data_IF_254111896109
#
_entry.id   IF_254111896109
#
_cell.length_a   1.000
_cell.length_b   1.000
_cell.length_c   1.000
_cell.angle_alpha   90.00
_cell.angle_beta   90.00
_cell.angle_gamma   90.00
#
_symmetry.space_group_name_H-M   'P 1'
#
loop_
_entity.id
_entity.type
_entity.pdbx_description
1 polymer ?
#
# COMPACT_ATOMS: atom_id res chain seq x y z
N UNK A 1 -29.85 -23.94 -2.64
CA UNK A 1 -30.15 -22.66 -1.91
C UNK A 1 -29.04 -21.79 -1.49
N UNK A 2 -28.49 -20.52 -1.96
CA UNK A 2 -27.58 -19.91 -1.33
C UNK A 2 -27.31 -19.98 0.30
N UNK A 3 -26.45 -19.97 0.46
CA UNK A 3 -25.99 -20.09 2.43
C UNK A 3 -26.46 -18.31 2.55
N UNK A 4 -27.14 -18.70 3.26
CA UNK A 4 -27.84 -17.43 4.46
C UNK A 4 -26.62 -17.27 5.76
N UNK A 5 -25.82 -16.17 5.29
CA UNK A 5 -24.95 -15.75 6.80
C UNK A 5 -25.36 -14.67 7.40
N UNK A 6 -26.80 -15.06 7.95
CA UNK A 6 -27.51 -13.88 8.68
C UNK A 6 -26.70 -13.73 10.17
N UNK A 7 -26.32 -14.89 10.62
CA UNK A 7 -25.09 -15.26 12.24
C UNK A 7 -23.64 -14.33 11.61
N UNK A 8 -23.69 -13.16 12.49
CA UNK A 8 -22.08 -13.07 12.30
C UNK A 8 -21.20 -14.22 12.85
N UNK A 9 -21.12 -15.12 13.80
CA UNK A 9 -20.45 -15.93 13.42
C UNK A 9 -20.11 -17.04 12.71
N UNK A 10 -21.08 -17.31 12.28
CA UNK A 10 -21.09 -18.31 10.77
C UNK A 10 -20.43 -17.60 9.76
N UNK A 11 -20.72 -16.23 9.52
CA UNK A 11 -19.74 -15.72 8.41
C UNK A 11 -18.52 -15.68 8.87
N UNK A 12 -17.79 -15.18 9.87
CA UNK A 12 -16.68 -15.12 10.13
C UNK A 12 -16.16 -16.65 10.63
N UNK A 13 -16.24 -16.90 10.89
CA UNK A 13 -15.91 -19.01 10.57
C UNK A 13 -15.82 -19.15 9.29
N UNK A 14 -16.91 -18.69 8.48
CA UNK A 14 -16.55 -19.17 7.28
C UNK A 14 -15.43 -19.03 6.03
N UNK A 15 -15.25 -17.04 6.18
CA UNK A 15 -14.58 -16.23 5.60
C UNK A 15 -13.06 -16.24 6.23
N UNK A 16 -13.38 -16.21 7.50
CA UNK A 16 -11.42 -15.97 8.21
C UNK A 16 -11.31 -17.25 8.86
N UNK A 17 -12.05 -18.17 9.44
CA UNK A 17 -11.30 -19.30 10.34
C UNK A 17 -11.30 -20.29 8.93
N UNK A 18 -12.20 -20.53 8.80
CA UNK A 18 -12.27 -21.71 8.07
C UNK A 18 -10.90 -21.11 5.94
N UNK A 19 -11.04 -20.08 6.05
CA UNK A 19 -9.94 -19.24 4.63
C UNK A 19 -11.16 -19.35 3.65
N UNK A 20 -12.24 -19.30 3.54
CA UNK A 20 -12.40 -19.22 2.45
C UNK A 20 -12.58 -17.69 1.62
N UNK A 21 -12.50 -17.03 2.81
CA UNK A 21 -12.13 -15.71 2.12
C UNK A 21 -13.40 -14.76 1.85
N UNK A 22 -13.32 -13.29 1.73
CA UNK A 22 -14.30 -12.66 0.71
C UNK A 22 -14.66 -13.41 -0.83
N UNK A 23 -13.80 -13.67 -1.08
CA UNK A 23 -13.59 -14.34 -2.93
C UNK A 23 -14.45 -15.88 -2.85
N UNK A 24 -14.47 -16.72 -1.60
CA UNK A 24 -15.23 -17.66 -1.63
C UNK A 24 -17.19 -17.34 -1.14
N UNK A 25 -17.09 -16.12 -0.27
CA UNK A 25 -18.31 -15.65 -0.25
C UNK A 25 -18.82 -15.16 -1.41
N UNK A 26 -18.20 -14.69 -2.36
CA UNK A 26 -18.70 -13.85 -3.62
C UNK A 26 -18.95 -15.15 -4.72
N UNK A 27 -18.51 -16.65 -4.32
CA UNK A 27 -18.43 -17.46 -5.02
C UNK A 27 -19.93 -18.26 -4.71
N UNK A 28 -20.31 -18.23 -3.32
CA UNK A 28 -21.20 -18.90 -2.82
C UNK A 28 -22.70 -18.10 -3.70
N UNK A 29 -22.42 -17.44 -4.23
CA UNK A 29 -23.75 -16.20 -4.84
C UNK A 29 -24.41 -15.34 -4.48
N UNK A 30 -23.73 -14.24 -3.21
CA UNK A 30 -24.36 -13.84 -2.29
C UNK A 30 -24.80 -12.65 -3.26
N UNK A 31 -25.90 -11.94 -2.60
CA UNK A 31 -26.59 -11.57 -3.85
C UNK A 31 -26.39 -9.45 -2.87
N UNK A 32 -26.38 -9.44 -1.73
CA UNK A 32 -26.09 -8.56 -1.18
C UNK A 32 -24.77 -8.51 -0.24
N UNK A 33 -24.15 -7.28 -0.11
CA UNK A 33 -22.72 -7.25 0.83
C UNK A 33 -23.05 -7.81 2.50
N UNK A 34 -22.83 -8.49 2.99
CA UNK A 34 -23.29 -8.40 4.48
C UNK A 34 -22.91 -7.77 5.63
N UNK A 35 -24.04 -7.62 6.71
CA UNK A 35 -24.12 -6.61 7.42
C UNK A 35 -22.60 -6.15 8.03
N UNK A 36 -21.31 -7.26 8.46
CA UNK A 36 -20.13 -7.11 8.97
C UNK A 36 -19.26 -6.40 8.31
N UNK A 37 -19.44 -5.92 6.94
CA UNK A 37 -18.86 -5.24 5.55
C UNK A 37 -19.43 -4.03 5.41
N UNK A 38 -20.57 -3.84 6.20
CA UNK A 38 -21.24 -2.13 5.72
C UNK A 38 -19.85 -1.46 6.51
N UNK A 39 -19.78 -0.62 5.61
CA UNK A 39 -18.88 0.65 6.32
C UNK A 39 -19.56 1.96 7.06
N UNK A 40 -19.35 2.32 8.47
CA UNK A 40 -19.85 3.72 8.57
C UNK A 40 -20.21 4.74 7.44
N UNK A 41 -20.82 5.52 7.46
CA UNK A 41 -21.21 6.37 6.38
C UNK A 41 -20.27 7.28 6.20
N UNK A 42 -19.40 7.82 6.77
CA UNK A 42 -18.21 8.68 6.67
C UNK A 42 -17.04 7.59 6.26
N UNK A 43 -16.67 6.32 6.50
CA UNK A 43 -15.67 5.51 5.61
C UNK A 43 -16.31 5.10 4.03
N UNK A 44 -17.40 5.08 3.84
CA UNK A 44 -18.11 4.61 2.45
C UNK A 44 -17.05 5.96 1.85
N UNK A 45 -16.76 5.20 0.28
CA UNK A 45 -16.49 6.03 -1.06
C UNK A 45 -17.78 6.20 -1.90
N UNK A 46 -18.15 7.27 -1.67
CA UNK A 46 -19.08 7.70 -2.89
C UNK A 46 -18.50 8.07 -4.30
N UNK A 47 -18.80 7.40 -5.00
CA UNK A 47 -18.41 7.44 -6.63
C UNK A 47 -18.32 9.24 -6.99
N UNK A 48 -19.11 10.28 -6.68
CA UNK A 48 -19.80 11.30 -7.08
C UNK A 48 -18.45 12.15 -6.75
N UNK A 49 -17.41 12.05 -6.20
CA UNK A 49 -16.89 13.02 -5.58
C UNK A 49 -15.20 13.71 -6.72
N UNK A 50 -15.04 12.26 -7.45
CA UNK A 50 -13.40 12.64 -8.03
C UNK A 50 -13.30 12.66 -9.77
N UNK A 51 -14.24 13.53 -10.28
CA UNK A 51 -14.42 13.70 -11.96
C UNK A 51 -15.01 14.91 -12.25
N UNK A 52 -14.46 16.18 -12.13
CA UNK A 52 -14.65 16.79 -13.22
C UNK A 52 -13.40 18.16 -13.21
N UNK A 53 -12.62 18.69 -11.67
CA UNK A 53 -12.25 19.91 -11.96
C UNK A 53 -11.01 19.99 -11.00
N UNK A 54 -9.96 18.54 -11.10
CA UNK A 54 -8.94 18.45 -10.61
C UNK A 54 -8.01 20.13 -11.23
N UNK A 55 -7.83 20.65 -10.33
CA UNK A 55 -6.85 21.88 -10.84
C UNK A 55 -5.33 21.48 -11.34
N UNK A 56 -4.72 22.46 -12.28
CA UNK A 56 -3.93 22.17 -13.48
C UNK A 56 -2.49 21.36 -12.70
N UNK A 57 -2.53 21.66 -11.27
CA UNK A 57 -1.64 21.02 -10.57
C UNK A 57 -1.33 20.00 -10.11
N UNK A 58 -2.83 19.56 -9.45
CA UNK A 58 -2.95 18.17 -8.77
C UNK A 58 -2.64 17.13 -10.38
N UNK A 59 -3.46 17.36 -11.33
CA UNK A 59 -3.33 16.72 -12.88
C UNK A 59 -1.60 16.18 -13.30
N UNK A 60 -1.05 17.32 -12.77
CA UNK A 60 0.56 17.43 -13.24
C UNK A 60 1.02 16.17 -12.40
N UNK A 61 1.12 16.30 -10.75
CA UNK A 61 1.10 14.71 -9.89
C UNK A 61 0.41 13.70 -10.50
N UNK A 62 -0.39 13.43 -11.19
CA UNK A 62 -1.12 12.29 -11.62
C UNK A 62 -0.63 12.01 -12.65
N UNK A 63 -0.05 12.44 -13.39
CA UNK A 63 0.41 12.51 -14.54
C UNK A 63 2.05 10.91 -14.32
N UNK A 64 1.96 10.18 -15.05
CA UNK A 64 3.54 9.44 -14.77
C UNK A 64 4.88 10.16 -15.36
N UNK A 65 5.82 9.73 -14.35
CA UNK A 65 6.99 10.34 -14.17
C UNK A 65 7.94 9.27 -15.11
N UNK A 66 8.24 9.53 -15.88
CA UNK A 66 9.81 8.67 -17.15
C UNK A 66 10.57 9.09 -16.46
N UNK A 67 11.01 7.21 -16.18
CA UNK A 67 12.30 7.01 -15.05
C UNK A 67 13.40 6.91 -16.04
N UNK A 68 13.25 6.74 -17.44
CA UNK A 68 14.20 6.44 -18.18
C UNK A 68 14.98 7.86 -18.91
N UNK A 69 14.44 8.84 -18.41
CA UNK A 69 15.03 10.40 -18.66
C UNK A 69 15.59 10.61 -17.50
N UNK A 70 16.08 9.95 -16.61
CA UNK A 70 16.86 10.08 -15.00
C UNK A 70 18.06 10.39 -15.39
N UNK A 71 18.96 9.38 -16.25
CA UNK A 71 20.15 8.89 -15.97
C UNK A 71 20.73 9.99 -17.72
N UNK A 72 19.89 10.53 -18.31
CA UNK A 72 20.14 11.76 -18.93
C UNK A 72 19.94 12.93 -19.15
N UNK A 73 19.79 14.07 -19.99
CA UNK A 73 19.75 15.03 -20.29
C UNK A 73 18.68 15.98 -19.52
N UNK A 74 17.36 15.29 -18.94
CA UNK A 74 15.96 15.68 -18.35
C UNK A 74 16.68 15.31 -16.88
N UNK A 75 17.82 14.47 -16.20
CA UNK A 75 17.66 14.39 -14.74
C UNK A 75 17.61 15.16 -13.96
N UNK A 76 17.34 16.79 -13.79
CA UNK A 76 16.98 17.48 -12.68
C UNK A 76 15.49 17.82 -13.08
N UNK A 77 14.83 18.02 -13.95
CA UNK A 77 13.43 18.05 -14.79
C UNK A 77 12.76 16.66 -13.74
N UNK A 78 13.56 15.37 -13.67
CA UNK A 78 12.71 14.14 -13.19
C UNK A 78 13.31 14.16 -11.95
N UNK A 79 14.23 14.49 -11.53
CA UNK A 79 14.16 14.78 -10.15
C UNK A 79 13.63 15.89 -9.22
N UNK A 80 12.88 16.70 -9.72
CA UNK A 80 11.97 17.86 -9.34
C UNK A 80 10.60 17.42 -9.26
N UNK A 81 10.27 16.68 -10.40
CA UNK A 81 9.10 16.04 -10.40
C UNK A 81 8.88 14.94 -9.47
N UNK A 82 9.68 14.46 -9.33
CA UNK A 82 9.81 12.89 -8.22
C UNK A 82 9.96 14.11 -6.65
N UNK A 83 10.39 14.30 -6.39
CA UNK A 83 10.41 15.86 -5.07
C UNK A 83 9.45 17.00 -5.01
N UNK A 84 8.44 17.09 -6.03
CA UNK A 84 7.50 17.94 -5.87
C UNK A 84 6.32 17.05 -5.18
N UNK A 85 6.32 15.86 -5.95
CA UNK A 85 5.22 14.74 -5.95
C UNK A 85 5.20 14.40 -4.64
N UNK A 86 6.48 14.21 -4.25
CA UNK A 86 6.42 13.43 -2.86
C UNK A 86 6.37 14.62 -1.95
N UNK A 87 6.52 16.17 -1.69
CA UNK A 87 6.11 17.17 -1.09
C UNK A 87 4.52 17.87 -0.98
N UNK A 88 3.98 17.76 -2.19
CA UNK A 88 2.61 17.90 -2.28
C UNK A 88 1.40 16.61 -2.24
N UNK A 89 1.97 15.88 -2.75
CA UNK A 89 0.60 14.60 -2.43
C UNK A 89 1.36 13.09 -1.94
N UNK A 90 2.77 12.97 -2.20
CA UNK A 90 3.47 11.71 -1.17
C UNK A 90 2.86 10.48 -2.11
N UNK A 91 2.11 10.95 -3.38
CA UNK A 91 1.99 9.72 -3.85
C UNK A 91 2.65 10.25 -5.79
N UNK A 92 3.08 9.00 -6.67
CA UNK A 92 3.57 9.51 -7.91
C UNK A 92 3.48 8.47 -9.01
N UNK A 93 3.24 8.78 -10.19
CA UNK A 93 3.15 7.48 -10.54
C UNK A 93 4.53 7.14 -11.94
N UNK A 94 5.04 6.23 -11.86
CA UNK A 94 6.58 6.33 -13.14
C UNK A 94 6.01 4.95 -14.16
N UNK A 95 6.53 5.41 -15.16
CA UNK A 95 6.67 4.62 -16.45
C UNK A 95 8.34 4.12 -16.91
N UNK A 96 8.32 3.86 -17.84
CA UNK A 96 9.52 3.44 -18.19
C UNK A 96 10.80 2.80 -17.06
N UNK A 97 10.19 2.69 -16.15
CA UNK A 97 11.40 2.41 -15.16
C UNK A 97 11.73 1.21 -14.99
N UNK A 98 11.83 0.58 -16.01
CA UNK A 98 13.20 -0.66 -16.34
C UNK A 98 12.59 -2.08 -15.84
N UNK A 99 11.66 -2.12 -15.50
CA UNK A 99 10.61 -3.46 -15.19
C UNK A 99 9.80 -4.04 -16.43
N UNK A 100 10.23 -5.12 -16.62
CA UNK A 100 9.78 -6.13 -18.06
C UNK A 100 8.26 -5.64 -17.88
N UNK A 101 7.08 -5.57 -18.93
CA UNK A 101 5.96 -5.44 -19.04
C UNK A 101 5.39 -6.76 -18.38
N UNK A 102 6.05 -7.75 -19.44
CA UNK A 102 5.34 -9.09 -19.10
C UNK A 102 5.59 -9.42 -17.74
N UNK A 103 6.83 -9.34 -16.83
CA UNK A 103 6.57 -9.49 -15.90
C UNK A 103 5.50 -8.96 -14.63
N UNK A 104 5.67 -7.81 -14.92
CA UNK A 104 4.04 -7.02 -14.28
C UNK A 104 2.71 -8.32 -14.67
N UNK A 105 2.68 -8.14 -15.84
CA UNK A 105 1.07 -9.51 -16.53
C UNK A 105 1.31 -10.28 -15.81
N UNK A 106 2.14 -11.41 -15.95
CA UNK A 106 2.68 -12.48 -15.54
C UNK A 106 2.61 -12.53 -13.68
N UNK A 107 3.09 -11.52 -13.01
CA UNK A 107 2.76 -11.16 -11.87
C UNK A 107 1.48 -11.03 -11.26
N UNK A 108 0.53 -10.61 -12.01
CA UNK A 108 -0.89 -10.27 -12.16
C UNK A 108 -1.50 -11.20 -12.47
N UNK A 109 -1.40 -12.75 -13.19
CA UNK A 109 -1.49 -13.38 -13.55
C UNK A 109 -2.08 -14.48 -12.43
N UNK A 110 -0.29 -14.48 -11.76
CA UNK A 110 0.06 -15.47 -10.81
C UNK A 110 -0.10 -14.95 -9.52
N UNK A 111 -1.06 -13.52 -9.22
CA UNK A 111 -1.75 -13.29 -8.05
C UNK A 111 -3.23 -14.07 -8.48
N UNK A 112 -4.27 -13.74 -9.54
CA UNK A 112 -5.28 -14.36 -10.03
C UNK A 112 -5.74 -15.44 -9.50
N UNK A 113 -4.48 -16.39 -9.94
CA UNK A 113 -4.54 -17.90 -9.92
C UNK A 113 -3.85 -18.78 -8.36
N UNK A 114 -3.53 -18.00 -7.65
CA UNK A 114 -3.14 -18.17 -6.38
C UNK A 114 -4.79 -17.49 -5.86
N UNK A 115 -5.32 -17.07 -5.63
CA UNK A 115 -7.08 -16.57 -4.96
C UNK A 115 -7.89 -17.53 -5.74
N UNK A 116 -7.62 -18.12 -6.94
CA UNK A 116 -8.66 -18.53 -7.54
C UNK A 116 -8.57 -20.03 -7.15
N UNK A 117 -7.57 -20.68 -6.51
CA UNK A 117 -6.83 -22.49 -5.88
C UNK A 117 -8.68 -22.17 -5.22
N UNK A 118 -8.88 -23.45 -4.73
CA UNK A 118 -9.59 -24.38 -3.74
C UNK A 118 -8.92 -24.03 -2.10
N UNK A 119 -9.89 -23.62 -1.12
CA UNK A 119 -9.71 -23.36 -0.15
C UNK A 119 -8.92 -24.06 0.43
N UNK A 120 -8.65 -25.18 0.38
CA UNK A 120 -7.78 -26.32 1.33
C UNK A 120 -5.95 -26.08 1.13
N UNK A 121 -5.64 -25.48 -0.25
CA UNK A 121 -4.84 -25.40 -1.13
C UNK A 121 -4.48 -24.24 -0.19
N UNK A 122 -4.79 -23.20 -0.07
CA UNK A 122 -4.81 -22.12 0.38
C UNK A 122 -4.55 -21.95 1.89
N UNK A 123 -5.43 -22.82 2.42
CA UNK A 123 -5.47 -23.31 3.96
C UNK A 123 -4.00 -23.05 4.57
N UNK A 124 -3.22 -23.83 3.79
CA UNK A 124 -1.55 -23.95 4.55
C UNK A 124 -1.10 -22.35 4.75
N UNK A 125 -1.28 -21.77 4.14
CA UNK A 125 -1.04 -20.33 4.35
C UNK A 125 -1.58 -19.47 5.96
N UNK A 126 -2.48 -20.17 6.05
CA UNK A 126 -3.43 -19.09 7.23
C UNK A 126 -2.83 -19.10 8.42
N UNK A 127 -2.57 -18.27 9.25
CA UNK A 127 -2.37 -18.00 10.53
C UNK A 127 -2.56 -19.00 11.54
N UNK A 128 -1.26 -19.52 12.19
CA UNK A 128 -1.24 -20.69 12.98
C UNK A 128 -1.06 -22.20 12.10
N UNK A 129 -1.48 -22.08 10.92
CA UNK A 129 -1.74 -23.24 10.32
C UNK A 129 -0.43 -23.54 9.51
N UNK A 130 0.36 -21.92 8.87
CA UNK A 130 1.31 -21.93 8.11
C UNK A 130 2.61 -22.82 8.35
N UNK A 131 3.24 -23.53 7.17
CA UNK A 131 4.75 -23.94 7.82
C UNK A 131 5.86 -23.04 7.83
N UNK A 132 5.35 -21.98 7.76
CA UNK A 132 6.35 -20.66 7.68
C UNK A 132 5.44 -19.42 8.12
N UNK A 133 6.64 -18.57 9.45
CA UNK A 133 6.20 -17.48 9.73
C UNK A 133 5.94 -16.21 8.52
N UNK A 134 6.73 -16.71 7.75
CA UNK A 134 6.95 -15.14 6.53
C UNK A 134 6.14 -15.40 5.58
N UNK A 135 4.90 -16.22 5.48
CA UNK A 135 3.64 -16.33 4.45
C UNK A 135 2.55 -16.46 5.10
N UNK A 136 1.74 -15.79 4.52
CA UNK A 136 0.58 -15.77 5.51
C UNK A 136 -0.82 -15.27 4.63
N UNK A 137 -1.75 -15.97 4.03
CA UNK A 137 -3.21 -15.60 3.74
C UNK A 137 -4.05 -15.13 4.84
N UNK A 138 -4.64 -14.48 3.78
CA UNK A 138 -6.30 -13.97 5.09
C UNK A 138 -7.22 -12.97 4.25
N UNK A 139 -7.82 -12.59 5.36
CA UNK A 139 -9.11 -11.29 4.86
C UNK A 139 -9.16 -10.15 5.79
N UNK A 140 -9.36 -9.28 4.93
CA UNK A 140 -9.41 -7.85 5.65
C UNK A 140 -8.04 -7.15 6.43
N UNK A 141 -7.78 -6.82 7.11
CA UNK A 141 -6.53 -6.35 7.94
C UNK A 141 -6.65 -6.51 8.98
N UNK A 142 -7.40 -6.73 9.96
CA UNK A 142 -6.71 -7.13 11.66
C UNK A 142 -8.76 -7.67 11.91
N UNK A 143 -9.02 -8.88 11.42
CA UNK A 143 -10.90 -9.12 11.51
C UNK A 143 -11.09 -8.77 12.45
N UNK A 144 -10.55 -9.58 13.92
CA UNK A 144 -10.16 -9.45 15.03
C UNK A 144 -10.70 -8.12 15.57
N UNK A 145 -10.02 -7.14 15.65
CA UNK A 145 -9.70 -5.95 16.11
C UNK A 145 -11.06 -4.48 15.26
N UNK A 146 -11.91 -5.58 13.73
CA UNK A 146 -12.77 -4.39 13.36
C UNK A 146 -13.91 -4.95 13.34
N UNK A 147 -14.72 -3.40 13.61
CA UNK A 147 -16.06 -3.19 13.76
C UNK A 147 -16.66 -2.98 12.26
N UNK A 148 -16.33 -2.71 11.16
CA UNK A 148 -16.39 -3.25 9.70
C UNK A 148 -15.30 -3.97 8.96
N UNK A 149 -15.89 -5.25 7.98
CA UNK A 149 -14.68 -5.61 7.56
C UNK A 149 -13.92 -5.12 6.13
N UNK A 150 -13.25 -5.36 5.76
CA UNK A 150 -12.56 -4.62 4.49
C UNK A 150 -12.68 -6.07 3.65
N UNK A 151 -13.55 -5.56 2.48
CA UNK A 151 -13.36 -6.79 1.58
C UNK A 151 -12.15 -7.00 0.35
N UNK A 152 -11.88 -7.39 1.01
CA UNK A 152 -10.44 -7.63 0.44
C UNK A 152 -9.98 -9.08 0.82
N UNK A 153 -9.30 -10.00 -0.13
CA UNK A 153 -8.12 -11.35 0.28
C UNK A 153 -7.05 -10.75 0.14
N UNK A 154 -6.22 -11.11 1.20
CA UNK A 154 -4.77 -11.34 0.87
C UNK A 154 -3.64 -12.20 1.06
N UNK A 155 -2.23 -12.22 0.46
CA UNK A 155 -1.15 -13.25 0.34
C UNK A 155 -0.29 -11.76 0.84
N UNK A 156 0.48 -12.14 1.64
CA UNK A 156 1.24 -11.59 2.63
C UNK A 156 2.93 -12.55 2.40
N UNK A 157 3.78 -12.43 1.97
CA UNK A 157 4.82 -12.67 1.87
C UNK A 157 5.99 -12.31 2.05
N UNK A 158 6.90 -12.00 3.31
CA UNK A 158 8.04 -11.23 3.99
C UNK A 158 9.17 -12.27 3.20
N UNK A 159 10.33 -10.78 2.64
CA UNK A 159 11.13 -11.55 2.23
C UNK A 159 12.30 -11.29 3.31
N UNK A 160 13.34 -12.40 3.28
CA UNK A 160 14.52 -12.83 4.09
C UNK A 160 15.89 -12.97 3.48
N UNK A 161 15.38 -13.94 2.74
CA UNK A 161 16.47 -14.63 1.45
C UNK A 161 16.31 -15.00 0.19
N UNK A 162 16.83 -15.46 -0.53
CA UNK A 162 16.12 -15.82 -2.11
C UNK A 162 15.83 -17.67 -1.71
N UNK A 163 16.76 -17.89 -0.79
CA UNK A 163 16.45 -19.35 -0.31
C UNK A 163 14.95 -19.41 0.12
N UNK A 164 14.84 -18.66 1.02
CA UNK A 164 13.06 -18.88 2.12
C UNK A 164 12.36 -18.63 1.33
N UNK A 165 12.60 -17.61 0.13
CA UNK A 165 11.50 -17.27 -0.39
C UNK A 165 10.57 -18.16 -1.39
N UNK A 166 12.06 -18.79 -1.98
CA UNK A 166 11.25 -19.99 -3.11
C UNK A 166 11.08 -21.32 -2.65
N UNK A 167 11.69 -21.56 -0.89
CA UNK A 167 10.89 -22.61 -0.36
C UNK A 167 9.25 -22.38 0.30
N UNK A 168 9.17 -21.22 1.02
CA UNK A 168 7.98 -21.06 1.24
C UNK A 168 6.64 -20.09 0.74
N UNK A 169 7.31 -19.39 -0.60
CA UNK A 169 6.18 -18.54 -0.68
C UNK A 169 5.24 -20.13 -1.70
N UNK A 170 3.99 -19.41 -2.52
CA UNK A 170 3.44 -20.09 -2.85
C UNK A 170 4.19 -20.45 -4.25
N UNK A 171 3.92 -21.63 -4.97
CA UNK A 171 4.36 -22.41 -6.20
C UNK A 171 4.16 -21.66 -7.40
N UNK A 172 3.06 -21.15 -7.42
CA UNK A 172 2.12 -20.00 -8.60
C UNK A 172 2.79 -18.68 -8.63
N UNK A 173 3.06 -18.16 -7.24
CA UNK A 173 3.64 -17.02 -7.69
C UNK A 173 5.42 -16.86 -7.15
N UNK A 174 6.37 -17.34 -6.65
CA UNK A 174 7.48 -17.47 -5.70
C UNK A 174 8.12 -16.77 -6.88
N UNK A 175 8.20 -17.47 -8.26
CA UNK A 175 10.08 -17.06 -9.22
C UNK A 175 9.37 -15.45 -9.75
N UNK A 176 8.25 -15.73 -9.58
CA UNK A 176 7.68 -13.79 -10.65
C UNK A 176 7.47 -13.09 -9.65
N UNK A 177 7.34 -13.54 -8.26
CA UNK A 177 6.94 -12.30 -7.16
C UNK A 177 8.51 -11.85 -6.58
N UNK A 178 9.51 -13.11 -6.76
CA UNK A 178 10.82 -12.46 -6.12
C UNK A 178 11.69 -12.00 -7.61
N UNK A 179 11.50 -12.33 -8.37
CA UNK A 179 12.15 -11.35 -10.00
C UNK A 179 11.04 -10.20 -9.61
N UNK A 180 9.99 -9.83 -9.63
CA UNK A 180 9.49 -8.89 -9.49
C UNK A 180 9.95 -7.72 -7.90
N UNK A 181 10.41 -8.33 -6.84
CA UNK A 181 10.52 -7.52 -5.67
C UNK A 181 12.55 -7.39 -6.00
N UNK A 182 12.95 -8.41 -6.88
CA UNK A 182 14.52 -7.94 -7.07
C UNK A 182 14.50 -6.61 -7.56
N UNK A 183 13.91 -6.73 -8.68
CA UNK A 183 13.57 -5.04 -9.87
C UNK A 183 12.69 -3.65 -9.51
N UNK A 184 11.83 -4.36 -8.25
CA UNK A 184 11.36 -2.65 -7.58
C UNK A 184 12.01 -2.35 -6.50
N UNK A 185 12.86 -3.49 -6.41
CA UNK A 185 13.95 -2.64 -5.21
C UNK A 185 15.13 -1.59 -5.51
N UNK A 186 15.62 -2.44 -6.85
CA UNK A 186 16.22 -0.96 -7.39
C UNK A 186 15.56 0.06 -7.95
N UNK A 187 14.45 0.08 -8.20
CA UNK A 187 13.63 1.89 -7.76
C UNK A 187 13.46 2.18 -6.55
N UNK A 188 13.19 1.70 -5.63
CA UNK A 188 13.37 1.69 -4.18
C UNK A 188 14.73 2.65 -3.65
N UNK A 189 16.11 1.91 -4.54
CA UNK A 189 17.15 2.55 -3.80
C UNK A 189 17.48 3.77 -5.08
N UNK A 190 17.33 3.96 -5.95
CA UNK A 190 17.28 5.46 -6.59
C UNK A 190 16.54 6.10 -6.35
N UNK A 191 14.93 5.95 -6.38
CA UNK A 191 14.21 7.08 -5.29
C UNK A 191 15.20 7.55 -3.82
N UNK A 192 15.22 6.44 -2.80
CA UNK A 192 15.93 7.03 -1.98
C UNK A 192 17.05 7.87 -2.02
N UNK A 193 17.68 7.65 -2.55
CA UNK A 193 19.14 8.58 -2.95
C UNK A 193 18.86 10.18 -3.50
N UNK A 194 17.97 9.76 -4.59
CA UNK A 194 16.86 11.45 -4.94
C UNK A 194 16.79 12.15 -3.71
N UNK A 195 15.59 11.55 -3.07
CA UNK A 195 15.03 12.00 -1.70
C UNK A 195 16.08 12.27 -0.63
N UNK A 196 16.96 11.66 -0.14
CA UNK A 196 18.20 12.00 0.52
C UNK A 196 18.61 13.08 0.26
N UNK A 197 19.12 13.36 -1.14
CA UNK A 197 20.33 14.46 -2.15
C UNK A 197 19.27 15.34 -1.60
N UNK A 198 18.46 15.51 -2.00
CA UNK A 198 16.97 16.51 -2.07
C UNK A 198 17.39 17.33 -0.63
N UNK A 199 17.13 16.20 0.32
CA UNK A 199 17.03 16.80 1.77
C UNK A 199 18.81 17.11 2.56
N UNK A 200 19.48 17.10 1.28
CA UNK A 200 21.01 18.16 1.73
C UNK A 200 21.97 16.49 2.15
N UNK A 201 21.96 15.26 2.22
CA UNK A 201 22.44 14.18 2.67
C UNK A 201 22.18 13.03 1.97
N UNK A 202 23.67 12.55 1.68
CA UNK A 202 24.09 11.39 1.35
C UNK A 202 23.58 10.14 1.59
N UNK A 203 23.00 9.30 0.87
CA UNK A 203 22.28 7.91 1.59
C UNK A 203 23.38 6.78 1.28
N UNK A 204 23.90 6.30 2.57
CA UNK A 204 25.41 5.31 3.41
C UNK A 204 24.11 3.96 2.58
N UNK A 205 25.27 3.30 2.30
CA UNK A 205 24.67 1.56 2.05
C UNK A 205 23.69 1.18 3.33
N UNK A 206 24.80 1.48 4.35
CA UNK A 206 24.06 1.13 5.31
C UNK A 206 23.24 1.54 6.35
N UNK A 207 22.72 2.93 6.20
CA UNK A 207 21.35 3.28 6.16
C UNK A 207 20.33 3.12 5.45
N UNK A 208 20.66 2.93 4.04
CA UNK A 208 19.77 2.42 2.59
C UNK A 208 18.91 0.64 3.42
N UNK A 209 20.20 0.06 3.95
CA UNK A 209 19.85 -1.13 4.29
C UNK A 209 19.17 -1.54 5.79
N UNK A 210 19.51 -0.07 6.33
CA UNK A 210 18.86 0.11 7.58
C UNK A 210 17.15 0.33 7.35
N UNK A 211 17.08 1.40 6.57
CA UNK A 211 15.74 1.89 6.26
C UNK A 211 14.95 1.09 5.17
N UNK A 212 15.76 -0.20 4.76
CA UNK A 212 14.80 -1.34 3.83
C UNK A 212 15.25 -2.32 4.33
N UNK A 213 15.40 -2.54 5.93
CA UNK A 213 15.60 -3.60 6.09
C UNK A 213 14.70 -4.77 5.97
N UNK A 214 13.40 -5.10 6.23
CA UNK A 214 12.35 -5.57 5.89
C UNK A 214 11.58 -4.97 4.85
N UNK A 215 11.22 -6.15 3.97
CA UNK A 215 10.82 -6.45 2.37
C UNK A 215 9.46 -6.70 2.42
N UNK A 216 8.47 -6.73 1.96
CA UNK A 216 7.29 -7.01 1.78
C UNK A 216 6.62 -7.35 0.65
N UNK A 217 6.54 -8.86 0.30
CA UNK A 217 5.29 -7.84 -1.41
C UNK A 217 4.48 -8.41 -0.84
N UNK A 218 2.99 -7.84 -1.08
CA UNK A 218 1.60 -8.50 -0.45
C UNK A 218 0.36 -8.29 -1.64
N UNK A 219 0.33 -9.57 -2.26
CA UNK A 219 -0.74 -10.07 -3.12
C UNK A 219 -1.90 -9.30 -2.73
N UNK A 220 -3.00 -8.41 -2.90
CA UNK A 220 -4.34 -8.13 -2.51
C UNK A 220 -5.00 -8.72 -3.38
N UNK A 221 -6.08 -9.10 -3.19
CA UNK A 221 -7.20 -9.50 -4.40
C UNK A 221 -8.84 -9.14 -4.09
N UNK A 222 -9.50 -8.31 -4.63
CA UNK A 222 -10.94 -7.85 -4.12
C UNK A 222 -11.94 -8.31 -5.46
N UNK A 223 -12.61 -9.41 -5.06
CA UNK A 223 -13.75 -9.89 -5.44
C UNK A 223 -14.90 -8.84 -6.12
N UNK A 224 -15.59 -9.02 -7.11
CA UNK A 224 -16.64 -8.29 -7.55
C UNK A 224 -17.41 -8.08 -6.11
N UNK A 225 -17.76 -6.81 -5.79
CA UNK A 225 -18.78 -6.21 -4.77
C UNK A 225 -20.11 -6.47 -5.20
N UNK A 226 -21.06 -6.76 -4.63
CA UNK A 226 -22.37 -6.74 -5.08
C UNK A 226 -23.10 -5.17 -4.80
N UNK A 227 -22.86 -4.12 -3.50
CA UNK A 227 -22.99 -3.31 -3.18
C UNK A 227 -21.94 -2.68 -2.67
N UNK A 228 -20.92 -1.96 -3.93
CA UNK A 228 -19.91 -1.82 -3.74
C UNK A 228 -19.74 -0.08 -2.60
N UNK A 229 -20.97 0.52 -3.21
CA UNK A 229 -20.94 1.28 -2.25
C UNK A 229 -21.32 1.53 -0.71
N UNK A 230 -21.65 0.49 -0.37
CA UNK A 230 -21.22 0.13 1.38
C UNK A 230 -20.62 -0.31 1.84
N UNK A 231 -19.33 -0.65 1.03
CA UNK A 231 -17.75 -1.16 1.42
C UNK A 231 -16.61 -0.87 1.32
N UNK A 232 -15.39 -0.96 1.67
CA UNK A 232 -14.26 -0.19 1.06
C UNK A 232 -13.01 -1.72 0.85
N UNK A 233 -12.58 -1.78 -0.27
CA UNK A 233 -11.29 -2.63 -0.48
C UNK A 233 -10.21 -2.44 0.67
N UNK A 234 -10.01 -1.19 1.14
CA UNK A 234 -9.06 -1.01 1.99
C UNK A 234 -9.89 0.57 2.56
N UNK A 235 -9.76 0.46 4.12
CA UNK A 235 -10.28 1.34 4.84
C UNK A 235 -9.17 2.94 5.09
N UNK A 236 -9.34 3.92 5.40
CA UNK A 236 -8.69 5.03 5.31
C UNK A 236 -7.09 4.44 6.71
N UNK A 237 -5.80 4.70 5.52
CA UNK A 237 -4.77 4.50 6.63
C UNK A 237 -3.63 5.75 6.06
N UNK A 238 -2.49 5.15 6.22
CA UNK A 238 -0.98 5.61 6.02
C UNK A 238 -0.27 4.39 5.97
N UNK A 239 0.85 4.93 5.10
CA UNK A 239 2.14 3.04 5.44
C UNK A 239 2.93 3.66 6.21
N UNK A 240 3.25 2.71 6.64
CA UNK A 240 4.30 2.78 8.39
C UNK A 240 5.47 2.98 7.56
N UNK A 241 5.79 2.46 6.53
CA UNK A 241 7.34 1.77 5.47
C UNK A 241 7.47 3.10 5.53
N UNK A 242 9.09 3.12 5.03
CA UNK A 242 10.07 4.06 4.13
C UNK A 242 9.34 4.48 2.91
N UNK A 243 9.40 3.17 1.64
CA UNK A 243 8.92 3.71 0.32
C UNK A 243 7.32 2.25 0.28
N UNK A 244 6.67 2.44 -0.47
CA UNK A 244 5.90 1.12 -1.06
C UNK A 244 5.85 1.35 -2.85
N UNK A 245 5.94 0.52 -3.54
CA UNK A 245 6.00 0.41 -5.19
C UNK A 245 4.60 -0.51 -5.46
N UNK A 246 3.68 0.06 -5.75
CA UNK A 246 2.47 -0.80 -5.74
C UNK A 246 1.88 -1.07 -7.61
N UNK A 247 2.04 -2.05 -7.64
CA UNK A 247 1.21 -2.30 -9.11
C UNK A 247 -0.06 -2.63 -9.20
N UNK A 248 -0.81 -2.34 -10.27
CA UNK A 248 -2.27 -2.05 -9.87
C UNK A 248 -2.57 -2.94 -11.34
N UNK A 249 -3.94 -3.41 -11.32
CA UNK A 249 -4.07 -3.43 -12.43
C UNK A 249 -4.91 -2.50 -13.45
N UNK A 250 -5.59 -2.72 -14.48
CA UNK A 250 -6.71 -1.65 -15.43
C UNK A 250 -7.72 -1.27 -14.82
N UNK A 251 -8.14 -2.02 -13.52
CA UNK A 251 -9.94 -1.28 -12.67
C UNK A 251 -9.27 -0.26 -11.61
N UNK A 252 -7.91 -0.24 -10.78
CA UNK A 252 -7.55 0.70 -10.23
C UNK A 252 -8.38 0.80 -9.02
N UNK A 253 -9.02 1.72 -8.09
CA UNK A 253 -9.99 2.39 -7.06
C UNK A 253 -8.86 2.77 -5.91
N UNK A 254 -7.66 3.02 -6.35
CA UNK A 254 -6.82 3.66 -5.35
C UNK A 254 -7.08 5.15 -4.61
N UNK A 255 -7.30 5.95 -3.86
CA UNK A 255 -7.93 6.80 -4.02
C UNK A 255 -6.69 7.84 -2.49
N UNK A 256 -6.49 8.89 -2.84
CA UNK A 256 -5.06 9.76 -2.04
C UNK A 256 -6.04 11.13 -1.52
N UNK A 257 -5.73 11.05 0.03
CA UNK A 257 -6.01 12.38 0.52
C UNK A 257 -5.10 12.90 0.28
N UNK A 258 -5.69 14.46 -0.69
CA UNK A 258 -4.59 15.68 -0.72
C UNK A 258 -5.02 16.91 0.53
N UNK A 259 -4.34 16.97 1.34
CA UNK A 259 -4.16 18.12 2.22
C UNK A 259 -4.24 19.74 1.50
N UNK A 260 -5.57 20.12 2.37
CA UNK A 260 -6.29 21.50 1.57
C UNK A 260 -4.62 22.43 0.95
N UNK A 261 -4.73 22.59 -0.21
CA UNK A 261 -3.72 23.84 -1.29
C UNK A 261 -4.69 24.95 -0.49
N UNK A 262 -3.60 25.86 0.51
CA UNK A 262 -4.29 26.74 1.08
C UNK A 262 -5.09 28.21 0.41
N UNK A 263 -4.39 28.08 -1.01
CA UNK A 263 -4.75 28.76 -1.96
C UNK A 263 -6.47 28.59 -2.44
N UNK A 264 -7.08 27.71 -2.64
CA UNK A 264 -8.67 27.38 -3.01
C UNK A 264 -9.57 27.15 -2.29
N UNK A 265 -9.12 27.07 -1.29
CA UNK A 265 -10.49 27.28 -0.04
C UNK A 265 -11.63 26.23 0.15
N UNK A 266 -11.00 24.84 -0.55
CA UNK A 266 -11.78 23.98 -0.82
C UNK A 266 -11.51 22.87 0.02
N UNK A 267 -12.15 22.24 1.10
CA UNK A 267 -11.86 20.99 2.40
C UNK A 267 -11.66 19.91 1.53
N UNK A 268 -10.59 19.40 2.15
CA UNK A 268 -9.94 18.03 1.99
C UNK A 268 -10.12 17.30 0.88
N UNK A 269 -9.73 16.53 -0.28
CA UNK A 269 -10.33 16.54 -1.47
C UNK A 269 -9.43 15.14 -1.21
N UNK A 270 -10.37 13.71 -1.85
CA UNK A 270 -9.88 12.73 -2.08
C UNK A 270 -9.74 12.56 -3.38
N UNK A 271 -8.08 12.20 -4.64
CA UNK A 271 -8.18 12.10 -5.96
C UNK A 271 -7.95 10.36 -5.64
N UNK A 272 -8.84 10.16 -7.13
CA UNK A 272 -8.76 8.75 -7.38
C UNK A 272 -7.55 8.89 -8.00
N UNK A 273 -6.46 7.88 -8.06
CA UNK A 273 -5.22 7.25 -8.88
C UNK A 273 -5.54 6.48 -10.27
N UNK A 274 -5.54 7.02 -11.59
CA UNK A 274 -5.97 6.04 -12.48
C UNK A 274 -5.05 5.30 -12.55
N UNK A 275 -5.15 4.06 -12.86
CA UNK A 275 -4.08 2.80 -13.02
C UNK A 275 -3.69 3.49 -14.86
N UNK A 276 -2.36 4.03 -14.91
CA UNK A 276 -1.71 3.80 -16.32
C UNK A 276 -0.96 2.39 -17.08
N UNK A 277 -1.18 2.52 -18.04
CA UNK A 277 -0.20 1.10 -18.14
C UNK A 277 0.99 0.93 -18.24
N UNK A 278 1.35 -0.11 -17.77
CA UNK A 278 3.32 -0.35 -17.21
C UNK A 278 3.87 0.99 -16.21
N UNK A 279 2.59 1.32 -15.51
CA UNK A 279 3.00 2.04 -14.37
C UNK A 279 2.87 1.75 -13.32
N UNK A 280 3.84 2.10 -12.66
CA UNK A 280 3.76 1.84 -11.06
C UNK A 280 3.76 2.81 -10.07
N UNK A 281 3.24 2.65 -9.08
CA UNK A 281 2.38 3.78 -7.98
C UNK A 281 4.09 3.38 -6.91
N UNK A 282 3.87 5.12 -6.76
CA UNK A 282 4.97 5.35 -5.45
C UNK A 282 4.46 5.87 -4.85
N UNK A 283 4.25 5.60 -3.42
CA UNK A 283 4.33 6.41 -2.26
C UNK A 283 5.24 6.21 -0.76
N UNK A 284 4.74 7.56 -0.08
CA UNK A 284 6.14 7.83 0.73
C UNK A 284 5.04 7.49 1.83
N UNK A 285 6.11 6.44 2.79
CA UNK A 285 5.48 6.13 4.50
C UNK A 285 6.05 7.11 5.48
N UNK A 286 5.44 6.88 6.38
CA UNK A 286 5.49 7.60 7.66
C UNK A 286 6.60 7.37 8.34
N UNK A 287 7.89 6.48 7.96
CA UNK A 287 9.00 6.75 8.34
C UNK A 287 9.54 7.30 7.52
N UNK A 288 10.04 8.16 6.13
CA UNK A 288 10.42 8.65 5.56
C UNK A 288 9.86 10.31 5.78
N UNK A 289 8.10 10.14 6.49
CA UNK A 289 8.02 11.64 6.23
C UNK A 289 8.53 11.74 7.74
N UNK A 290 8.60 11.15 8.65
CA UNK A 290 9.09 11.14 10.09
C UNK A 290 11.17 11.77 9.95
N UNK A 291 11.80 11.20 8.79
CA UNK A 291 13.37 11.82 8.75
C UNK A 291 13.00 13.19 8.15
N UNK A 292 12.40 13.18 6.96
CA UNK A 292 12.16 14.15 6.32
C UNK A 292 11.58 15.66 7.06
N UNK A 293 11.61 15.46 8.29
CA UNK A 293 10.69 16.51 9.31
C UNK A 293 9.19 17.05 8.72
N UNK A 294 8.73 15.89 7.98
CA UNK A 294 7.46 16.13 7.57
C UNK A 294 7.83 16.95 5.98
N UNK A 295 8.69 17.23 5.24
CA UNK A 295 8.68 17.78 4.11
C UNK A 295 8.44 16.98 3.09
N UNK A 296 8.32 15.58 3.29
CA UNK A 296 7.81 14.32 2.36
C UNK A 296 6.84 13.87 3.39
N UNK A 297 5.33 13.59 2.53
CA UNK A 297 3.86 13.49 3.04
C UNK A 297 3.54 11.61 2.93
N UNK A 298 3.83 11.21 3.74
CA UNK A 298 3.01 9.98 4.00
C UNK A 298 1.44 10.08 3.93
N UNK A 299 0.78 10.14 2.97
CA UNK A 299 -0.35 10.59 2.63
C UNK A 299 -1.71 9.03 3.33
N UNK A 300 -2.92 9.87 4.03
CA UNK A 300 -3.87 8.55 3.76
C UNK A 300 -4.45 8.69 2.95
N UNK A 301 -4.55 7.27 2.84
CA UNK A 301 -5.56 6.91 1.31
C UNK A 301 -6.10 5.62 1.65
N UNK A 302 -7.35 5.14 0.62
CA UNK A 302 -8.27 3.91 0.73
C UNK A 302 -8.74 3.75 -0.86
N UNK A 303 -9.17 2.08 -0.46
CA UNK A 303 -9.38 1.95 -1.94
C UNK A 303 -10.81 1.51 -1.79
N UNK A 304 -11.49 1.60 -2.84
CA UNK A 304 -12.55 1.41 -3.07
C UNK A 304 -13.16 -0.24 -4.06
N UNK A 305 -14.12 -0.58 -3.81
CA UNK A 305 -14.42 -1.82 -4.22
C UNK A 305 -15.19 -0.96 -6.14
N UNK A 306 -15.49 -2.60 -6.57
CA UNK A 306 -16.21 -2.02 -7.71
C UNK A 306 -17.28 -3.68 -8.16
N UNK A 307 -18.18 -3.27 -9.01
CA UNK A 307 -18.93 -4.59 -9.61
C UNK A 307 -18.29 -5.45 -10.66
N UNK A 308 -17.43 -4.47 -11.36
CA UNK A 308 -16.97 -4.83 -12.83
C UNK A 308 -16.08 -6.33 -13.33
N UNK A 309 -15.31 -6.32 -11.87
CA UNK A 309 -14.81 -7.64 -12.29
C UNK A 309 -13.59 -7.51 -10.87
N UNK A 310 -12.95 -8.69 -10.66
CA UNK A 310 -12.11 -9.47 -9.50
C UNK A 310 -10.78 -8.58 -10.04
N UNK A 311 -10.23 -7.79 -8.97
CA UNK A 311 -9.23 -6.80 -8.91
C UNK A 311 -7.78 -7.08 -8.37
N UNK A 312 -6.77 -6.90 -8.74
CA UNK A 312 -5.99 -7.37 -7.85
C UNK A 312 -4.26 -5.76 -7.89
N UNK A 313 -4.14 -6.33 -6.78
CA UNK A 313 -3.31 -4.42 -6.16
C UNK A 313 -1.96 -5.64 -5.97
N UNK A 314 -0.58 -5.39 -6.31
CA UNK A 314 0.59 -5.91 -5.84
C UNK A 314 1.53 -5.18 -5.17
N UNK A 315 1.50 -4.22 -4.08
CA UNK A 315 2.41 -3.70 -3.13
C UNK A 315 3.27 -4.30 -2.88
N UNK A 316 4.73 -3.79 -2.73
CA UNK A 316 6.03 -3.85 -2.57
C UNK A 316 6.79 -3.05 -1.39
N UNK A 317 6.39 -3.38 -0.35
CA UNK A 317 6.85 -2.83 1.00
C UNK A 317 8.22 -2.28 0.86
N UNK A 318 9.14 -1.36 1.78
CA UNK A 318 10.19 -1.46 2.20
C UNK A 318 10.13 -0.62 4.02
N UNK A 319 10.42 -1.10 4.68
CA UNK A 319 10.14 -1.17 6.05
C UNK A 319 11.61 -1.27 6.71
N UNK A 320 11.85 0.06 7.73
CA UNK A 320 13.25 0.00 8.64
C UNK A 320 13.54 -1.41 9.29
N UNK A 321 14.65 -1.28 9.58
CA UNK A 321 14.73 -2.85 10.36
C UNK A 321 14.33 -1.88 12.19
N UNK A 322 13.83 -3.02 12.79
CA UNK A 322 12.57 -2.96 13.95
C UNK A 322 13.71 -2.15 15.30
N UNK A 323 15.65 -2.20 14.62
CA UNK A 323 16.07 -1.65 15.99
C UNK A 323 16.34 -0.05 15.19
N UNK A 324 16.09 0.33 14.19
CA UNK A 324 16.70 1.39 13.76
C UNK A 324 15.85 2.54 14.38
N UNK A 325 16.52 3.92 14.60
CA UNK A 325 16.29 4.90 15.21
C UNK A 325 15.51 5.79 13.82
N UNK A 326 14.05 6.41 14.00
CA UNK A 326 14.00 7.08 12.77
C UNK A 326 13.57 8.38 13.75
N UNK A 327 13.81 9.37 12.79
CA UNK A 327 13.99 11.03 13.40
C UNK A 327 14.03 11.94 12.38
N UNK A 328 14.11 13.03 12.42
CA UNK A 328 14.30 13.97 11.90
C UNK A 328 15.76 14.43 11.22
N UNK A 329 15.87 14.66 10.32
CA UNK A 329 17.88 15.14 9.49
C UNK A 329 18.23 15.86 10.26
N UNK A 330 19.46 16.33 10.64
CA UNK A 330 20.00 17.55 11.84
C UNK A 330 19.61 18.60 10.96
N UNK A 331 20.21 18.28 9.40
CA UNK A 331 20.47 19.14 8.23
C UNK A 331 18.99 20.35 7.92
N UNK A 332 17.58 19.18 7.83
CA UNK A 332 16.44 19.48 7.91
C UNK A 332 15.98 19.91 9.07
N UNK A 333 16.57 19.61 10.05
CA UNK A 333 16.08 21.17 11.21
C UNK A 333 16.73 21.75 11.69
N UNK A 334 17.90 22.08 11.33
CA UNK A 334 18.54 23.21 10.71
C UNK A 334 18.64 24.38 9.77
N UNK A 335 17.84 23.93 8.79
CA UNK A 335 17.38 24.36 7.64
C UNK A 335 15.83 24.77 7.90
N UNK A 336 14.65 24.12 8.62
CA UNK A 336 13.50 24.22 9.51
C UNK A 336 13.58 25.45 10.82
N UNK A 337 14.41 25.28 11.18
CA UNK A 337 14.45 26.12 12.32
C UNK A 337 13.73 24.88 13.32
N UNK A 338 13.33 23.88 13.39
CA UNK A 338 12.21 23.06 14.38
C UNK A 338 12.35 21.84 14.07
N UNK A 339 12.30 21.17 15.11
CA UNK A 339 11.77 19.80 15.35
C UNK A 339 10.23 19.29 15.08
N UNK A 340 9.81 18.91 14.32
CA UNK A 340 8.72 18.19 13.94
C UNK A 340 8.03 16.97 14.60
N UNK A 341 9.02 16.22 14.79
CA UNK A 341 9.26 14.72 15.50
C UNK A 341 10.16 14.35 16.18
N UNK A 342 10.16 13.42 17.15
CA UNK A 342 10.93 13.14 17.66
C UNK A 342 11.41 11.72 17.42
N UNK A 343 12.97 11.35 17.95
CA UNK A 343 13.34 10.05 17.55
C UNK A 343 12.53 9.25 18.04
N UNK A 344 12.40 8.04 17.64
CA UNK A 344 11.85 6.91 18.27
C UNK A 344 12.32 5.59 17.53
N UNK A 345 12.64 4.64 18.37
CA UNK A 345 12.70 2.93 17.92
C UNK A 345 11.37 2.90 16.98
N UNK A 346 12.41 2.38 15.47
CA UNK A 346 11.48 1.72 14.44
C UNK A 346 10.16 0.99 15.26
N UNK A 347 10.94 -0.46 16.13
CA UNK A 347 10.06 -1.52 16.83
C UNK A 347 8.74 -0.20 17.61
N UNK A 348 8.95 0.61 18.19
CA UNK A 348 7.64 1.22 19.32
C UNK A 348 6.60 1.65 18.49
N UNK A 349 7.34 2.46 17.36
CA UNK A 349 6.21 3.19 16.15
C UNK A 349 5.74 1.50 15.75
N UNK A 350 6.03 0.93 15.27
CA UNK A 350 5.51 -0.31 14.34
C UNK A 350 4.15 -1.31 15.67
N UNK A 351 4.40 -1.24 16.96
CA UNK A 351 3.82 -1.57 18.14
C UNK A 351 2.73 -0.71 18.34
N UNK A 352 2.79 0.92 18.21
CA UNK A 352 1.76 1.39 18.76
C UNK A 352 1.02 1.47 17.28
N UNK A 353 0.96 1.31 15.57
CA UNK A 353 0.67 1.55 14.97
C UNK A 353 -0.29 -0.21 14.45
N UNK A 354 0.47 -1.53 14.92
CA UNK A 354 -0.49 -2.69 14.93
C UNK A 354 -1.31 -2.71 15.95
N UNK A 355 -1.02 -2.15 17.40
CA UNK A 355 -1.84 -2.14 18.22
C UNK A 355 -3.34 -2.12 18.26
N UNK A 356 -3.54 -0.91 16.92
CA UNK A 356 -4.94 -0.54 16.70
C UNK A 356 -5.62 -1.06 15.58
N UNK A 357 -7.13 -1.00 14.78
CA UNK A 357 -7.44 -0.92 13.52
C UNK A 357 -6.74 0.28 12.91
N UNK A 358 -7.09 0.27 11.12
CA UNK A 358 -6.97 1.11 11.07
C UNK A 358 -7.64 2.84 10.97
N UNK A 359 -7.10 3.51 11.26
CA UNK A 359 -7.99 5.03 11.52
C UNK A 359 -7.00 6.34 11.18
N UNK A 360 -6.64 6.18 9.93
CA UNK A 360 -5.91 7.48 9.11
C UNK A 360 -4.52 7.47 9.60
N UNK A 361 -4.62 8.41 9.68
CA UNK A 361 -2.80 8.95 10.37
C UNK A 361 -2.39 9.40 11.84
N UNK A 362 -3.12 8.78 12.65
CA UNK A 362 -3.31 9.16 13.70
C UNK A 362 -1.72 8.24 14.68
N UNK A 363 -1.59 7.18 14.04
CA UNK A 363 -0.07 6.34 14.40
C UNK A 363 0.84 7.82 14.84
N UNK A 364 1.13 8.71 13.13
CA UNK A 364 2.16 9.26 13.08
C UNK A 364 2.23 10.74 14.52
N UNK A 365 1.20 11.01 15.58
CA UNK A 365 1.13 11.49 16.48
C UNK A 365 1.97 11.48 17.63
N UNK A 366 2.76 9.88 17.53
CA UNK A 366 3.03 9.25 18.85
C UNK A 366 4.80 9.82 18.16
N UNK A 367 5.01 10.01 17.23
CA UNK A 367 6.13 10.57 16.94
C UNK A 367 6.40 12.17 16.83
N UNK A 368 4.77 13.01 16.77
CA UNK A 368 4.81 14.49 16.87
C UNK A 368 5.45 14.83 18.49
N UNK A 369 6.16 16.21 17.95
CA UNK A 369 6.53 16.55 19.24
C UNK A 369 5.16 17.93 18.95
N UNK A 370 4.45 18.04 20.23
CA UNK A 370 3.84 18.77 21.01
C UNK A 370 3.78 20.58 21.28
#
# INVERSE_FOLDING_TARGET
MSPTFDDTNTLFDFVVRNGNGVKGLVDSGIKNVPEKYIQPSSERINKIVGSQNSSSGLQQCISPIDLSLLDGPNHDEVVKAIVNASERIGFFQVVNHGIPADLLESLKQAAHQFFTQPPDEKAIYLPGEGRSRLVKYGTSFSPEKEKALEWKDYLNMVYTNDAEALEHWPNQCKEVALRYLKSSYKIVKKLLEILFENLGEKLEDSRLDSLTGRKLVNMLFYPPCPNPDLTVGVGRHSDIGTLTVLLQDSIGGLHVKVEEDVVSGQKEEWIEIPPFPNALVINIGDALQIISNGRYISAEHRVRTTSKGSRVSIPFFTIPTPTEKIGPLPQVIKHDGVARYREVLYQEYMNNYFGKAHDGKKSLDFARIN
#
